data_IF_982614014625
#
_entry.id   IF_982614014625
#
_cell.length_a   1.000
_cell.length_b   1.000
_cell.length_c   1.000
_cell.angle_alpha   90.00
_cell.angle_beta   90.00
_cell.angle_gamma   90.00
#
_symmetry.space_group_name_H-M   'P 1'
#
loop_
_entity.id
_entity.type
_entity.pdbx_description
1 polymer ?
#
# COMPACT_ATOMS: atom_id res chain seq x y z
N UNK A 1 37.55 -0.65 -17.06
CA UNK A 1 37.95 -0.34 -18.32
C UNK A 1 37.85 -1.99 -18.90
N UNK A 2 37.26 -2.58 -18.72
CA UNK A 2 37.34 -4.11 -19.68
C UNK A 2 35.82 -3.98 -19.91
N UNK A 3 35.11 -3.68 -21.20
CA UNK A 3 33.45 -4.49 -21.78
C UNK A 3 34.34 -5.99 -21.98
N UNK A 4 33.33 -6.56 -21.31
CA UNK A 4 33.21 -8.00 -21.76
C UNK A 4 32.26 -8.41 -23.22
N UNK A 5 32.66 -8.09 -24.05
CA UNK A 5 32.56 -8.81 -25.26
C UNK A 5 33.04 -10.35 -25.67
N UNK A 6 31.97 -11.20 -25.61
CA UNK A 6 32.19 -12.73 -26.04
C UNK A 6 32.56 -12.86 -27.33
N UNK A 7 33.68 -13.40 -27.10
CA UNK A 7 33.74 -14.63 -28.17
C UNK A 7 34.89 -15.64 -27.23
N UNK A 8 35.03 -16.52 -27.30
CA UNK A 8 36.03 -17.89 -28.31
C UNK A 8 36.62 -18.50 -27.20
N UNK A 9 36.40 -20.46 -27.21
CA UNK A 9 36.49 -21.24 -26.89
C UNK A 9 38.02 -21.39 -26.32
N UNK A 10 37.99 -21.96 -25.19
CA UNK A 10 39.76 -23.32 -25.57
C UNK A 10 39.84 -23.15 -24.31
N UNK A 11 39.35 -24.11 -23.00
CA UNK A 11 39.47 -25.28 -22.08
C UNK A 11 40.86 -25.39 -20.97
N UNK A 12 40.29 -25.61 -20.35
CA UNK A 12 41.17 -26.89 -19.21
C UNK A 12 41.73 -26.16 -17.84
N UNK A 13 41.71 -26.42 -16.65
CA UNK A 13 40.76 -27.52 -15.86
C UNK A 13 41.28 -27.67 -14.53
N UNK A 14 42.38 -26.62 -13.98
CA UNK A 14 43.30 -26.90 -12.51
C UNK A 14 42.83 -25.65 -11.80
N UNK A 15 42.22 -24.38 -12.36
CA UNK A 15 41.33 -22.94 -11.59
C UNK A 15 40.05 -23.73 -11.37
N UNK A 16 39.58 -24.94 -11.12
CA UNK A 16 38.19 -25.13 -11.20
C UNK A 16 37.39 -24.84 -9.69
N UNK A 17 38.32 -25.25 -8.51
CA UNK A 17 37.74 -24.88 -7.10
C UNK A 17 37.66 -23.63 -6.50
N UNK A 18 37.82 -23.00 -7.41
CA UNK A 18 38.09 -21.26 -6.91
C UNK A 18 37.54 -20.72 -7.83
N UNK A 19 37.15 -20.79 -8.59
CA UNK A 19 36.47 -20.32 -9.92
C UNK A 19 35.26 -20.50 -9.95
N UNK A 20 34.30 -21.68 -9.63
CA UNK A 20 32.86 -21.79 -9.24
C UNK A 20 32.58 -20.97 -8.39
N UNK A 21 32.56 -20.16 -7.35
CA UNK A 21 32.11 -19.56 -6.29
C UNK A 21 32.67 -17.73 -7.34
N UNK A 22 33.37 -17.36 -8.34
CA UNK A 22 33.35 -16.20 -9.32
C UNK A 22 32.39 -16.24 -10.34
N UNK A 23 31.67 -16.80 -10.62
CA UNK A 23 31.12 -17.22 -11.64
C UNK A 23 29.39 -16.85 -11.51
N UNK A 24 28.71 -16.63 -10.40
CA UNK A 24 27.86 -16.77 -9.66
C UNK A 24 26.52 -15.37 -9.42
N UNK A 25 28.19 -13.85 -9.56
CA UNK A 25 27.89 -12.46 -9.52
C UNK A 25 28.06 -11.48 -10.33
N UNK A 26 27.14 -11.36 -10.95
CA UNK A 26 26.76 -10.05 -12.27
C UNK A 26 27.10 -8.78 -11.74
N UNK A 27 28.03 -8.17 -12.41
CA UNK A 27 28.16 -6.47 -12.32
C UNK A 27 27.55 -5.77 -13.21
N UNK A 28 26.59 -4.96 -13.57
CA UNK A 28 26.59 -4.39 -14.36
C UNK A 28 26.20 -2.95 -14.11
N UNK A 29 27.42 -2.16 -14.89
CA UNK A 29 27.32 -0.80 -14.72
C UNK A 29 26.65 -0.24 -16.14
N UNK A 30 26.10 0.71 -16.22
CA UNK A 30 25.44 1.23 -17.71
C UNK A 30 25.80 2.96 -17.54
N UNK A 31 26.53 3.51 -18.11
CA UNK A 31 26.84 4.65 -18.55
C UNK A 31 25.63 5.54 -19.84
N UNK A 32 25.78 5.11 -20.65
CA UNK A 32 24.43 5.66 -21.61
C UNK A 32 24.26 4.40 -23.27
N UNK A 33 23.37 4.37 -23.43
CA UNK A 33 22.34 3.45 -24.53
C UNK A 33 21.07 3.65 -24.26
N UNK A 34 20.39 3.77 -25.70
CA UNK A 34 19.39 3.53 -25.58
C UNK A 34 18.26 3.04 -25.01
N UNK A 35 18.52 1.56 -25.32
CA UNK A 35 17.86 0.76 -24.20
C UNK A 35 18.93 -0.43 -24.07
N UNK A 36 18.58 -0.61 -22.81
CA UNK A 36 19.22 -2.23 -22.55
C UNK A 36 18.34 -3.21 -21.81
N UNK A 37 18.65 -4.47 -22.26
CA UNK A 37 18.32 -5.63 -21.84
C UNK A 37 19.40 -6.85 -20.95
N UNK A 38 18.90 -7.48 -19.85
CA UNK A 38 20.12 -7.83 -18.90
C UNK A 38 19.12 -9.18 -18.33
N UNK A 39 19.90 -10.29 -19.00
CA UNK A 39 19.31 -11.85 -17.83
C UNK A 39 20.45 -12.15 -17.22
N UNK A 40 20.27 -12.91 -16.13
CA UNK A 40 21.05 -13.65 -15.20
C UNK A 40 20.83 -14.24 -14.24
N UNK A 41 21.30 -15.44 -14.70
CA UNK A 41 20.69 -16.42 -13.48
C UNK A 41 20.71 -16.66 -12.33
N UNK A 42 21.85 -16.02 -11.88
CA UNK A 42 21.67 -16.09 -10.37
C UNK A 42 22.02 -14.81 -9.74
N UNK A 43 23.28 -14.17 -8.95
CA UNK A 43 23.28 -13.01 -8.05
C UNK A 43 23.60 -11.79 -9.23
N UNK A 44 23.03 -10.52 -9.09
CA UNK A 44 23.15 -9.42 -9.64
C UNK A 44 23.18 -8.20 -8.77
N UNK A 45 24.09 -7.30 -9.51
CA UNK A 45 24.46 -5.93 -8.90
C UNK A 45 24.30 -5.18 -10.41
N UNK A 46 22.91 -4.51 -10.06
CA UNK A 46 23.02 -3.42 -11.41
C UNK A 46 22.85 -2.61 -11.13
N UNK A 47 23.94 -1.35 -11.71
CA UNK A 47 23.85 -0.35 -11.39
C UNK A 47 23.71 1.28 -12.45
N UNK A 48 23.41 1.31 -12.32
CA UNK A 48 22.35 2.69 -13.87
C UNK A 48 22.53 4.05 -13.47
N UNK A 49 23.12 4.88 -14.27
CA UNK A 49 23.23 6.29 -14.16
C UNK A 49 22.00 6.94 -15.13
N UNK A 50 22.60 6.58 -15.91
CA UNK A 50 21.56 7.34 -17.30
C UNK A 50 21.22 6.64 -18.53
N UNK A 51 19.87 6.08 -18.69
CA UNK A 51 19.42 5.41 -19.73
C UNK A 51 17.68 6.09 -19.98
N UNK A 52 17.43 5.76 -21.19
CA UNK A 52 16.26 5.92 -21.63
C UNK A 52 15.31 4.77 -20.84
N UNK A 53 15.88 3.62 -21.42
CA UNK A 53 14.62 1.90 -21.39
C UNK A 53 16.04 0.65 -20.69
N UNK A 54 15.37 0.61 -19.38
CA UNK A 54 16.29 -0.34 -19.06
C UNK A 54 15.08 -1.44 -18.51
N UNK A 55 15.45 -2.59 -18.64
CA UNK A 55 15.03 -4.42 -18.75
C UNK A 55 15.81 -5.48 -17.89
N UNK A 56 15.42 -5.44 -16.64
CA UNK A 56 16.07 -6.73 -16.32
C UNK A 56 15.36 -8.20 -15.84
N UNK A 57 16.16 -9.20 -15.32
CA UNK A 57 15.47 -10.16 -15.50
C UNK A 57 17.23 -11.09 -15.03
N UNK A 58 16.45 -11.35 -13.87
CA UNK A 58 17.07 -12.43 -12.44
C UNK A 58 16.75 -13.53 -11.76
N UNK A 59 16.79 -14.60 -12.09
CA UNK A 59 16.21 -16.03 -11.09
C UNK A 59 17.22 -15.75 -9.60
N UNK A 60 17.63 -15.14 -9.14
CA UNK A 60 17.79 -15.48 -7.49
C UNK A 60 18.18 -13.81 -7.56
N UNK A 61 18.79 -13.10 -7.01
CA UNK A 61 18.96 -12.30 -6.20
C UNK A 61 19.86 -11.03 -6.67
N UNK A 62 18.94 -9.79 -6.90
CA UNK A 62 19.20 -8.90 -7.66
C UNK A 62 19.76 -7.78 -6.11
N UNK A 63 20.74 -6.58 -6.59
CA UNK A 63 20.42 -5.13 -5.98
C UNK A 63 20.62 -4.19 -7.21
N UNK A 64 19.07 -3.55 -7.40
CA UNK A 64 19.26 -2.87 -8.35
C UNK A 64 18.98 -1.42 -7.84
N UNK A 65 20.15 -0.80 -8.10
CA UNK A 65 20.09 0.92 -7.68
C UNK A 65 20.44 1.96 -9.40
N UNK A 66 19.10 2.33 -9.21
CA UNK A 66 19.40 3.36 -10.22
C UNK A 66 19.07 4.67 -9.89
N UNK A 67 19.33 5.60 -10.92
CA UNK A 67 19.81 7.12 -10.21
C UNK A 67 18.50 7.74 -11.00
N UNK A 68 18.83 8.03 -12.71
CA UNK A 68 17.84 8.39 -13.43
C UNK A 68 17.59 8.07 -14.99
N UNK A 69 16.43 7.58 -15.25
CA UNK A 69 16.23 6.62 -16.25
C UNK A 69 14.88 7.78 -17.00
N UNK A 70 14.20 7.12 -18.29
CA UNK A 70 12.91 7.23 -18.43
C UNK A 70 12.04 5.73 -18.00
N UNK A 71 12.31 4.89 -18.19
CA UNK A 71 11.34 3.75 -17.98
C UNK A 71 12.55 2.60 -17.39
N UNK A 72 11.95 1.82 -16.66
CA UNK A 72 12.72 0.59 -15.98
C UNK A 72 11.71 -0.71 -15.62
N UNK A 73 12.27 -1.76 -15.75
CA UNK A 73 11.27 -2.85 -15.74
C UNK A 73 12.28 -4.03 -15.02
N UNK A 74 11.44 -4.14 -13.74
CA UNK A 74 12.71 -5.56 -12.97
C UNK A 74 11.92 -6.56 -12.86
N UNK A 75 11.93 -8.10 -13.07
CA UNK A 75 11.53 -9.01 -13.09
C UNK A 75 12.61 -9.98 -12.15
N UNK A 76 12.01 -10.41 -11.27
CA UNK A 76 13.29 -11.50 -10.09
C UNK A 76 12.45 -11.87 -9.52
N UNK A 77 13.17 -14.07 -9.81
CA UNK A 77 12.52 -14.94 -9.31
C UNK A 77 12.48 -15.12 -8.01
N UNK A 78 13.87 -14.79 -7.00
CA UNK A 78 13.96 -14.42 -5.43
C UNK A 78 13.27 -13.10 -5.24
N UNK A 79 14.54 -12.70 -5.14
CA UNK A 79 15.07 -11.71 -3.72
C UNK A 79 15.50 -10.20 -4.64
N UNK A 80 14.61 -9.13 -4.23
CA UNK A 80 14.96 -7.95 -4.94
C UNK A 80 15.61 -7.00 -3.63
N UNK A 81 16.50 -6.09 -3.86
CA UNK A 81 16.06 -4.87 -3.48
C UNK A 81 16.12 -3.85 -4.47
N UNK A 82 15.55 -2.82 -4.76
CA UNK A 82 15.30 -1.82 -5.66
C UNK A 82 15.41 -0.55 -5.74
N UNK A 83 16.11 -0.02 -5.23
CA UNK A 83 16.58 1.47 -4.64
C UNK A 83 16.39 2.42 -6.42
N UNK A 84 15.68 3.45 -5.80
CA UNK A 84 15.26 4.07 -7.26
C UNK A 84 15.24 5.46 -6.93
N UNK A 85 16.18 6.73 -7.31
CA UNK A 85 16.02 8.33 -6.80
C UNK A 85 14.70 8.86 -7.70
N UNK A 86 15.14 8.95 -9.00
CA UNK A 86 14.22 9.46 -10.00
C UNK A 86 13.71 8.92 -11.41
N UNK A 87 12.15 8.56 -11.77
CA UNK A 87 12.16 8.30 -12.82
C UNK A 87 10.76 8.83 -13.35
N UNK A 88 10.58 8.61 -14.83
CA UNK A 88 9.09 8.72 -14.87
C UNK A 88 8.51 7.46 -14.91
N UNK A 89 9.01 6.13 -15.36
CA UNK A 89 7.93 4.78 -15.42
C UNK A 89 8.80 3.07 -14.61
N UNK A 90 8.39 3.07 -13.25
CA UNK A 90 9.19 2.03 -13.21
C UNK A 90 8.09 0.49 -12.68
N UNK A 91 8.26 -0.60 -13.64
CA UNK A 91 7.74 -1.33 -13.05
C UNK A 91 8.32 -2.32 -12.24
N UNK A 92 8.17 -3.29 -11.25
CA UNK A 92 8.57 -4.08 -10.15
C UNK A 92 8.05 -5.52 -10.08
N UNK A 93 8.52 -6.85 -11.04
CA UNK A 93 7.60 -7.82 -10.49
C UNK A 93 8.68 -8.58 -9.93
N UNK A 94 8.32 -9.49 -8.46
CA UNK A 94 8.76 -9.85 -8.08
C UNK A 94 8.58 -11.72 -7.20
N UNK A 95 9.20 -12.52 -7.35
CA UNK A 95 8.02 -13.85 -6.81
C UNK A 95 8.16 -13.71 -5.37
N UNK A 96 9.52 -13.94 -4.71
CA UNK A 96 9.56 -14.17 -3.13
C UNK A 96 9.53 -12.64 -2.23
N UNK A 97 10.72 -12.18 -2.02
CA UNK A 97 10.74 -11.10 -1.81
C UNK A 97 11.22 -9.67 -1.84
N UNK A 98 11.06 -8.72 -1.60
CA UNK A 98 11.07 -7.61 -2.23
C UNK A 98 11.17 -6.04 -1.02
N UNK A 99 12.27 -5.44 -1.04
CA UNK A 99 12.38 -4.05 -0.61
C UNK A 99 12.73 -3.44 -2.09
N UNK A 100 11.50 -2.24 -2.08
CA UNK A 100 11.49 -1.36 -2.93
C UNK A 100 11.49 0.32 -2.23
N UNK A 101 12.13 1.14 -2.53
CA UNK A 101 12.69 1.94 -2.16
C UNK A 101 12.80 3.07 -3.16
N UNK A 102 11.68 4.02 -2.93
CA UNK A 102 11.26 5.18 -4.38
C UNK A 102 11.49 6.54 -3.55
N UNK A 103 12.24 7.42 -4.05
CA UNK A 103 12.48 9.19 -3.66
C UNK A 103 11.00 9.74 -4.79
N UNK A 104 11.34 9.70 -5.97
CA UNK A 104 10.78 10.26 -6.97
C UNK A 104 10.09 10.10 -8.39
N UNK A 105 9.02 9.77 -8.25
CA UNK A 105 8.50 9.39 -10.13
C UNK A 105 7.20 9.59 -9.95
N UNK A 106 6.65 9.42 -11.34
CA UNK A 106 5.52 10.06 -12.06
C UNK A 106 4.32 8.74 -11.63
N UNK A 107 5.02 7.62 -12.33
CA UNK A 107 4.30 6.39 -11.96
C UNK A 107 5.29 4.90 -11.64
N UNK A 108 4.84 4.11 -10.79
CA UNK A 108 5.27 3.06 -10.41
C UNK A 108 3.59 2.10 -9.73
N UNK A 109 4.07 0.81 -10.41
CA UNK A 109 3.54 -0.59 -10.39
C UNK A 109 4.54 -1.68 -9.60
N UNK A 110 4.15 -2.36 -9.11
CA UNK A 110 4.66 -3.35 -8.01
C UNK A 110 3.87 -4.50 -7.77
N UNK A 111 4.98 -5.65 -8.34
CA UNK A 111 3.95 -6.93 -8.08
C UNK A 111 4.39 -7.59 -7.43
N UNK A 112 4.22 -8.70 -6.16
CA UNK A 112 4.72 -9.13 -5.31
C UNK A 112 4.40 -10.50 -4.93
N UNK A 113 4.38 -11.65 -5.38
CA UNK A 113 3.70 -12.57 -4.69
C UNK A 113 3.89 -13.12 -3.27
N UNK A 114 5.02 -13.07 -2.66
CA UNK A 114 5.06 -13.35 -1.20
C UNK A 114 4.99 -12.22 -0.27
N UNK A 115 6.68 -11.11 -0.37
CA UNK A 115 7.05 -10.65 0.97
C UNK A 115 7.03 -9.03 0.15
N UNK A 116 6.45 -8.35 0.78
CA UNK A 116 6.91 -6.59 0.37
C UNK A 116 7.32 -5.76 1.64
N UNK A 117 7.88 -4.78 1.20
CA UNK A 117 8.61 -3.45 1.88
C UNK A 117 8.21 -2.45 0.79
N UNK A 118 7.65 -1.98 0.46
CA UNK A 118 7.42 -0.58 -0.69
C UNK A 118 7.53 0.64 0.21
N UNK A 119 8.46 1.72 0.09
CA UNK A 119 8.63 2.91 0.76
C UNK A 119 8.94 3.73 -0.34
N UNK A 120 7.85 4.80 -0.34
CA UNK A 120 7.57 5.78 -1.24
C UNK A 120 7.56 7.46 -0.55
N UNK A 121 8.40 7.96 -1.01
CA UNK A 121 8.30 9.52 -0.02
C UNK A 121 7.38 10.29 -1.26
N UNK A 122 7.43 10.56 -2.64
CA UNK A 122 6.81 11.37 -3.48
C UNK A 122 6.30 10.65 -4.89
N UNK A 123 5.24 10.70 -5.24
CA UNK A 123 4.94 10.64 -6.73
C UNK A 123 3.77 10.71 -7.12
N UNK A 124 3.01 10.74 -8.04
CA UNK A 124 2.02 11.17 -8.67
C UNK A 124 1.24 9.58 -8.62
N UNK A 125 1.52 8.64 -9.42
CA UNK A 125 0.43 7.48 -9.37
C UNK A 125 0.97 5.79 -8.49
N UNK A 126 0.88 4.98 -7.65
CA UNK A 126 1.52 3.93 -7.13
C UNK A 126 0.12 3.00 -6.95
N UNK A 127 0.34 2.33 -7.98
CA UNK A 127 -0.49 0.88 -7.70
C UNK A 127 0.38 -0.39 -7.40
N UNK A 128 0.17 -1.02 -5.87
CA UNK A 128 0.74 -2.03 -5.30
C UNK A 128 -0.17 -3.30 -5.54
N UNK A 129 -0.02 -4.51 -5.49
CA UNK A 129 -0.85 -5.63 -5.84
C UNK A 129 0.42 -6.85 -5.22
N UNK A 130 0.58 -7.44 -4.26
CA UNK A 130 0.98 -8.54 -2.80
C UNK A 130 0.37 -9.75 -2.72
N UNK A 131 0.42 -10.83 -2.99
CA UNK A 131 -0.52 -12.01 -2.69
C UNK A 131 -0.12 -12.41 -0.69
N UNK A 132 0.98 -12.69 0.01
CA UNK A 132 1.12 -12.70 0.98
C UNK A 132 1.13 -11.31 2.02
N UNK A 133 2.18 -10.64 1.91
CA UNK A 133 2.35 -10.19 2.96
C UNK A 133 3.15 -8.61 2.63
N UNK A 134 2.21 -7.45 3.13
CA UNK A 134 2.90 -6.16 2.27
C UNK A 134 3.28 -5.33 4.01
N UNK A 135 4.51 -4.53 3.59
CA UNK A 135 4.11 -3.07 4.46
C UNK A 135 5.01 -1.85 3.33
N UNK A 136 3.33 -1.24 3.40
CA UNK A 136 3.45 -0.07 2.55
C UNK A 136 3.18 1.47 2.95
N UNK A 137 4.70 2.05 3.31
CA UNK A 137 4.56 3.86 3.69
C UNK A 137 4.87 4.57 2.99
N UNK A 138 4.06 5.24 2.58
CA UNK A 138 4.18 6.40 1.84
C UNK A 138 4.07 7.76 2.35
N UNK A 139 5.08 8.98 1.96
CA UNK A 139 4.66 9.90 2.66
C UNK A 139 3.81 11.07 2.15
N UNK A 140 3.61 11.37 0.40
CA UNK A 140 3.09 12.26 -0.37
C UNK A 140 3.24 11.89 -1.50
N UNK A 141 1.65 11.73 -2.02
CA UNK A 141 1.14 11.56 -3.54
C UNK A 141 -0.37 11.80 -3.90
N UNK A 142 -0.88 11.72 -5.33
CA UNK A 142 -1.91 12.23 -5.61
C UNK A 142 -2.70 10.50 -5.48
N UNK A 143 -2.45 9.84 -6.42
CA UNK A 143 -3.28 8.46 -6.30
C UNK A 143 -2.30 7.29 -5.84
N UNK A 144 -3.13 6.01 -5.23
CA UNK A 144 -2.47 5.51 -4.23
C UNK A 144 -3.86 4.11 -4.49
N UNK A 145 -3.81 3.38 -5.12
CA UNK A 145 -4.18 1.22 -4.95
C UNK A 145 -3.78 0.61 -4.75
N UNK A 146 -3.81 -0.04 -3.67
CA UNK A 146 -3.32 -1.19 -2.55
C UNK A 146 -4.11 -2.19 -3.14
N UNK A 147 -3.75 -3.10 -3.20
CA UNK A 147 -4.51 -4.88 -3.55
C UNK A 147 -3.61 -5.61 -3.08
N UNK A 148 -4.18 -6.20 -1.66
CA UNK A 148 -3.50 -7.19 -0.79
C UNK A 148 -3.93 -8.50 -0.57
N UNK A 149 -3.85 -9.81 -0.94
CA UNK A 149 -4.79 -10.89 -0.15
C UNK A 149 -4.63 -11.13 1.12
N UNK A 150 -3.46 -11.51 1.32
CA UNK A 150 -3.50 -11.60 3.15
C UNK A 150 -3.53 -11.03 4.03
N UNK A 151 -2.02 -10.11 3.61
CA UNK A 151 -2.01 -9.22 5.32
C UNK A 151 -1.22 -7.81 4.67
N UNK A 152 -2.04 -6.66 4.96
CA UNK A 152 -0.96 -5.30 4.69
C UNK A 152 -1.38 -4.61 6.08
N UNK A 153 0.11 -3.64 6.09
CA UNK A 153 -0.17 -2.86 7.05
C UNK A 153 0.35 -1.45 5.96
N UNK A 154 -0.66 -0.91 5.68
CA UNK A 154 -0.71 0.95 4.82
C UNK A 154 -0.53 2.01 6.03
N UNK A 155 0.55 2.87 6.05
CA UNK A 155 0.83 3.89 6.52
C UNK A 155 0.99 5.58 5.67
N UNK A 156 0.01 6.23 5.24
CA UNK A 156 0.10 7.13 4.63
C UNK A 156 0.07 8.57 5.09
N UNK A 157 0.71 9.27 4.95
CA UNK A 157 1.06 10.34 5.51
C UNK A 157 0.01 12.06 4.80
N UNK A 158 0.26 11.48 3.36
CA UNK A 158 -0.34 13.19 3.05
C UNK A 158 -0.91 12.53 1.38
N UNK A 159 -2.04 12.91 1.03
CA UNK A 159 -2.24 12.20 -0.63
C UNK A 159 -4.08 13.13 -0.87
N UNK A 160 -4.16 13.04 -1.89
CA UNK A 160 -5.36 13.03 -2.50
C UNK A 160 -6.45 11.99 -2.93
N UNK A 161 -6.12 10.84 -3.11
CA UNK A 161 -7.05 9.58 -3.26
C UNK A 161 -6.33 8.40 -2.84
N UNK A 162 -7.25 7.57 -2.22
CA UNK A 162 -6.75 6.31 -1.98
C UNK A 162 -7.80 4.98 -1.90
N UNK A 163 -7.43 3.89 -2.23
CA UNK A 163 -8.34 2.72 -2.14
C UNK A 163 -7.18 1.90 -1.84
N UNK A 164 -7.85 1.07 -0.99
CA UNK A 164 -7.52 -0.08 0.03
C UNK A 164 -8.55 -1.35 -0.33
N UNK A 165 -8.14 -2.06 -0.79
CA UNK A 165 -8.63 -3.54 -0.86
C UNK A 165 -7.63 -4.56 -0.49
N UNK A 166 -7.76 -5.31 0.67
CA UNK A 166 -7.50 -6.32 1.50
C UNK A 166 -8.24 -7.66 1.81
N UNK A 167 -8.06 -9.15 1.52
CA UNK A 167 -9.11 -10.19 1.96
C UNK A 167 -8.91 -10.32 3.11
N UNK A 168 -7.81 -10.16 4.44
CA UNK A 168 -7.88 -10.90 5.39
C UNK A 168 -7.76 -9.88 6.48
N UNK A 169 -6.46 -9.38 6.00
CA UNK A 169 -6.41 -8.81 7.66
C UNK A 169 -5.45 -6.81 7.47
N UNK A 170 -6.29 -5.91 8.16
CA UNK A 170 -5.49 -4.87 7.56
C UNK A 170 -5.69 -4.12 8.76
N UNK A 171 -4.29 -3.09 8.47
CA UNK A 171 -4.14 -2.03 9.61
C UNK A 171 -3.81 -0.71 8.45
N UNK A 172 -4.56 0.59 8.47
CA UNK A 172 -4.79 1.71 7.61
C UNK A 172 -4.39 2.51 8.58
N UNK A 173 -3.37 3.25 8.07
CA UNK A 173 -2.91 4.63 9.26
C UNK A 173 -3.21 5.53 8.46
N UNK A 174 -3.94 6.82 8.02
CA UNK A 174 -4.00 7.72 7.33
C UNK A 174 -4.05 8.85 7.58
N UNK A 175 -3.24 9.82 7.92
CA UNK A 175 -2.83 11.19 8.41
C UNK A 175 -3.77 12.47 7.43
N UNK A 176 -3.41 12.68 6.42
CA UNK A 176 -4.12 13.98 5.83
C UNK A 176 -4.84 13.41 4.33
N UNK A 177 -5.33 13.36 3.75
CA UNK A 177 -6.38 13.09 2.69
C UNK A 177 -7.46 13.90 1.91
N UNK A 178 -7.93 13.68 0.71
CA UNK A 178 -9.06 14.41 0.19
C UNK A 178 -10.00 12.98 0.40
N UNK A 179 -9.56 11.84 -0.58
CA UNK A 179 -10.67 10.51 -0.09
C UNK A 179 -9.96 9.59 0.28
N UNK A 180 -10.53 9.03 0.72
CA UNK A 180 -10.11 7.19 1.48
C UNK A 180 -11.09 6.16 0.78
N UNK A 181 -10.97 5.37 0.51
CA UNK A 181 -12.09 4.38 0.13
C UNK A 181 -11.16 3.05 1.18
N UNK A 182 -11.98 2.42 1.69
CA UNK A 182 -11.65 1.20 2.40
C UNK A 182 -12.19 -0.14 2.19
N UNK A 183 -11.93 -1.24 2.15
CA UNK A 183 -12.66 -2.85 1.57
C UNK A 183 -12.04 -3.52 1.92
N UNK A 184 -12.51 -4.64 3.23
CA UNK A 184 -11.65 -5.69 3.91
C UNK A 184 -12.58 -6.83 4.26
N UNK A 185 -12.04 -7.35 3.84
CA UNK A 185 -13.22 -9.11 3.83
C UNK A 185 -13.25 -9.34 5.47
N UNK A 186 -12.20 -9.95 6.09
CA UNK A 186 -12.23 -10.44 7.51
C UNK A 186 -11.96 -9.04 8.20
N UNK A 187 -10.79 -8.31 9.09
CA UNK A 187 -10.67 -7.83 10.20
C UNK A 187 -9.98 -6.36 9.80
N UNK A 188 -10.43 -5.26 9.37
CA UNK A 188 -9.48 -3.86 9.54
C UNK A 188 -9.28 -3.06 10.96
N UNK A 189 -8.65 -2.26 11.14
CA UNK A 189 -8.26 -1.47 11.76
C UNK A 189 -8.21 0.04 11.31
N UNK A 190 -8.79 0.72 11.35
CA UNK A 190 -8.86 2.23 10.42
C UNK A 190 -8.62 3.07 11.01
N UNK A 191 -7.45 3.82 10.63
CA UNK A 191 -7.45 4.91 12.08
C UNK A 191 -6.78 6.29 10.86
N UNK A 192 -8.05 7.17 10.70
CA UNK A 192 -8.26 8.12 9.96
C UNK A 192 -8.13 9.45 10.49
N UNK A 193 -7.08 10.57 10.52
CA UNK A 193 -6.94 11.70 11.21
C UNK A 193 -8.05 12.91 10.56
N UNK A 194 -7.69 13.56 9.16
CA UNK A 194 -8.08 14.72 8.17
C UNK A 194 -8.20 14.26 6.73
N UNK A 195 -9.80 14.29 6.87
CA UNK A 195 -10.07 13.72 5.30
C UNK A 195 -11.28 14.74 4.55
N UNK A 196 -11.51 14.97 4.04
CA UNK A 196 -12.90 15.48 3.26
C UNK A 196 -13.83 14.51 3.43
N UNK A 197 -13.53 13.12 2.54
CA UNK A 197 -14.85 11.65 2.63
C UNK A 197 -13.63 10.34 3.14
N UNK A 198 -14.70 10.03 3.69
CA UNK A 198 -14.31 8.39 4.07
C UNK A 198 -15.32 7.65 3.97
N UNK A 199 -15.08 6.40 3.05
CA UNK A 199 -15.69 5.02 3.22
C UNK A 199 -15.09 4.11 3.50
N UNK A 200 -16.01 3.30 4.32
CA UNK A 200 -15.33 1.76 5.15
C UNK A 200 -16.32 0.92 4.85
N UNK A 201 -16.26 -0.21 3.75
CA UNK A 201 -16.58 -1.46 3.99
C UNK A 201 -16.20 -2.64 4.00
N UNK A 202 -16.42 -3.25 5.25
CA UNK A 202 -15.82 -4.36 6.21
C UNK A 202 -16.73 -5.40 6.40
N UNK A 203 -16.50 -6.95 6.01
CA UNK A 203 -17.77 -8.04 5.74
C UNK A 203 -17.51 -8.43 7.16
N UNK A 204 -16.95 -8.80 7.70
CA UNK A 204 -16.42 -9.49 9.74
C UNK A 204 -16.84 -8.42 10.36
N UNK A 205 -15.02 -7.75 10.58
CA UNK A 205 -14.87 -7.19 11.70
C UNK A 205 -13.76 -5.91 11.75
N UNK A 206 -14.15 -4.72 12.51
CA UNK A 206 -13.62 -3.01 12.33
C UNK A 206 -14.05 -2.70 13.39
N UNK A 207 -12.56 -2.16 13.81
CA UNK A 207 -12.09 -0.80 14.29
C UNK A 207 -12.00 0.44 13.55
N UNK A 208 -13.15 1.38 13.34
CA UNK A 208 -13.06 2.68 13.04
C UNK A 208 -12.88 3.81 13.68
N UNK A 209 -11.57 4.58 13.99
CA UNK A 209 -11.53 5.96 14.18
C UNK A 209 -11.29 6.72 13.60
N UNK A 210 -11.95 7.68 13.77
CA UNK A 210 -12.16 8.82 12.87
C UNK A 210 -12.26 10.46 13.41
N UNK A 211 -11.21 11.65 13.18
CA UNK A 211 -11.10 12.53 13.92
C UNK A 211 -11.90 13.57 13.71
N UNK A 212 -11.22 14.09 12.18
CA UNK A 212 -11.56 14.95 11.57
C UNK A 212 -12.33 15.10 10.27
N UNK A 213 -13.28 14.31 9.86
CA UNK A 213 -13.99 14.43 8.44
C UNK A 213 -14.91 15.45 8.25
N UNK A 214 -15.37 15.68 6.45
CA UNK A 214 -16.65 16.61 6.32
C UNK A 214 -17.73 15.13 6.43
N UNK A 215 -17.17 14.34 5.66
CA UNK A 215 -18.21 12.98 5.71
C UNK A 215 -17.69 11.73 5.55
N UNK A 216 -18.29 11.16 6.92
CA UNK A 216 -17.95 9.72 7.27
C UNK A 216 -19.12 8.76 7.08
N UNK A 217 -19.12 7.39 6.21
CA UNK A 217 -19.68 6.17 5.71
C UNK A 217 -18.96 4.86 6.57
N UNK A 218 -19.52 4.45 7.13
CA UNK A 218 -19.04 2.94 7.01
C UNK A 218 -20.40 1.75 7.37
N UNK A 219 -20.08 0.75 6.60
CA UNK A 219 -20.99 -0.24 6.44
C UNK A 219 -20.08 -1.63 6.48
N UNK A 220 -21.12 -2.41 7.75
CA UNK A 220 -20.16 -3.64 8.19
C UNK A 220 -21.09 -4.64 8.73
N UNK A 221 -20.90 -5.48 8.16
CA UNK A 221 -21.61 -6.94 8.41
C UNK A 221 -21.68 -7.50 9.37
N UNK A 222 -20.52 -7.85 10.14
CA UNK A 222 -20.60 -8.66 11.32
C UNK A 222 -21.09 -7.45 12.24
N UNK A 223 -19.67 -7.13 12.75
CA UNK A 223 -19.20 -6.54 14.20
C UNK A 223 -18.26 -5.35 14.21
N UNK A 224 -18.80 -4.00 14.38
CA UNK A 224 -18.53 -2.85 14.09
C UNK A 224 -18.05 -2.21 16.11
N UNK A 225 -16.60 -1.41 15.80
CA UNK A 225 -16.47 -0.57 16.94
C UNK A 225 -16.58 1.08 16.14
N UNK A 226 -16.86 1.84 16.25
CA UNK A 226 -16.81 3.43 15.44
C UNK A 226 -16.78 4.18 16.36
N UNK A 227 -15.48 4.76 16.59
CA UNK A 227 -15.35 6.09 17.42
C UNK A 227 -15.40 7.25 16.27
N UNK A 228 -16.01 8.82 16.37
CA UNK A 228 -16.23 9.47 15.42
C UNK A 228 -16.42 10.98 16.23
N UNK A 229 -14.94 11.48 16.14
CA UNK A 229 -14.89 12.91 17.11
C UNK A 229 -15.77 14.35 16.55
N UNK A 230 -15.58 14.28 15.22
CA UNK A 230 -15.75 15.94 14.49
C UNK A 230 -15.96 15.40 13.17
N UNK A 231 -17.43 15.23 12.97
CA UNK A 231 -17.61 15.60 11.40
C UNK A 231 -18.34 16.57 11.10
N UNK A 232 -19.08 16.74 9.78
CA UNK A 232 -20.51 17.27 9.19
C UNK A 232 -21.50 15.95 9.10
N UNK A 233 -21.29 14.88 8.47
CA UNK A 233 -22.41 14.09 8.44
C UNK A 233 -21.68 12.80 8.65
N UNK A 234 -22.26 11.58 9.38
CA UNK A 234 -21.98 10.54 9.97
C UNK A 234 -23.09 9.10 9.40
N UNK A 235 -22.85 8.61 8.59
CA UNK A 235 -23.58 7.37 8.67
C UNK A 235 -22.84 6.24 8.64
N UNK A 236 -23.56 5.03 9.09
CA UNK A 236 -23.50 3.99 10.08
C UNK A 236 -24.40 2.70 9.67
N UNK A 237 -24.25 1.87 8.68
CA UNK A 237 -24.83 1.12 8.74
C UNK A 237 -24.05 -0.72 9.42
N UNK A 238 -24.58 -1.62 10.05
CA UNK A 238 -24.11 -2.53 10.67
C UNK A 238 -25.25 -3.65 11.05
N UNK A 239 -24.77 -4.62 10.19
CA UNK A 239 -25.84 -6.06 9.87
C UNK A 239 -25.80 -6.47 12.15
N UNK A 240 -24.87 -6.94 12.55
CA UNK A 240 -25.26 -7.70 13.73
C UNK A 240 -24.97 -6.66 14.93
N UNK A 241 -23.61 -5.98 15.02
CA UNK A 241 -23.61 -5.60 16.39
C UNK A 241 -22.41 -4.50 16.28
N UNK A 242 -22.75 -3.50 16.92
CA UNK A 242 -22.49 -1.88 17.16
C UNK A 242 -22.28 -1.69 18.20
N UNK A 243 -20.87 -1.00 18.39
CA UNK A 243 -20.69 0.26 19.37
C UNK A 243 -20.75 1.36 18.59
N UNK A 244 -21.48 2.64 18.79
CA UNK A 244 -21.32 3.84 17.80
C UNK A 244 -21.07 4.89 18.96
N UNK A 245 -19.72 5.55 18.89
CA UNK A 245 -19.71 7.10 20.03
C UNK A 245 -19.68 7.73 18.73
N UNK A 246 -20.16 8.67 18.87
CA UNK A 246 -20.36 10.38 17.54
C UNK A 246 -20.55 11.74 19.07
N UNK A 247 -19.20 12.69 18.55
CA UNK A 247 -18.71 13.19 19.59
C UNK A 247 -19.83 14.83 19.34
N UNK A 248 -19.53 15.12 18.18
CA UNK A 248 -19.49 16.60 17.46
C UNK A 248 -19.50 16.52 16.00
N UNK A 249 -21.14 16.02 15.24
CA UNK A 249 -21.45 16.40 13.89
C UNK A 249 -22.79 17.43 13.54
N UNK A 250 -23.13 17.96 12.41
CA UNK A 250 -24.21 18.21 11.85
C UNK A 250 -25.55 17.09 11.65
N UNK A 251 -24.61 16.27 11.13
CA UNK A 251 -26.07 15.09 11.17
C UNK A 251 -25.63 13.63 11.18
N UNK A 252 -26.26 12.83 12.37
CA UNK A 252 -26.22 11.66 12.83
C UNK A 252 -27.12 10.82 12.00
N UNK A 253 -26.70 9.37 11.24
CA UNK A 253 -27.52 8.58 10.75
C UNK A 253 -27.20 7.34 11.45
N UNK A 254 -27.79 6.23 11.59
CA UNK A 254 -27.38 5.01 12.45
C UNK A 254 -28.20 3.90 11.61
N UNK A 255 -28.06 2.92 11.52
CA UNK A 255 -28.86 1.72 10.68
C UNK A 255 -28.34 0.30 11.36
N UNK A 256 -28.61 -0.18 12.31
CA UNK A 256 -27.89 -1.69 12.89
C UNK A 256 -29.55 -3.03 12.86
N UNK A 257 -28.68 -3.92 12.58
CA UNK A 257 -30.60 -4.71 12.48
C UNK A 257 -30.13 -5.37 13.60
N UNK A 258 -29.41 -5.90 14.72
CA UNK A 258 -29.17 -6.67 15.71
C UNK A 258 -29.36 -6.12 17.13
N UNK A 259 -27.83 -5.43 17.42
CA UNK A 259 -27.45 -5.17 18.59
C UNK A 259 -26.67 -4.02 18.60
N UNK A 260 -27.33 -3.05 19.34
CA UNK A 260 -26.41 -1.49 18.83
C UNK A 260 -26.07 -0.87 20.62
N UNK A 261 -24.95 -0.54 21.25
CA UNK A 261 -24.52 0.84 21.92
C UNK A 261 -24.56 1.72 21.11
N UNK A 262 -25.38 3.16 21.08
CA UNK A 262 -25.25 4.33 20.47
C UNK A 262 -24.87 5.51 21.53
N UNK A 263 -23.81 6.08 21.99
CA UNK A 263 -23.59 7.54 22.39
C UNK A 263 -23.54 8.26 21.62
N UNK A 264 -24.54 9.30 21.57
CA UNK A 264 -24.35 10.36 20.50
C UNK A 264 -24.36 11.63 21.49
N UNK A 265 -23.45 12.44 21.09
CA UNK A 265 -23.17 13.81 21.45
C UNK A 265 -23.30 15.11 20.67
N UNK A 266 -23.06 16.65 21.08
CA UNK A 266 -23.59 17.57 20.05
C UNK A 266 -24.04 17.57 18.72
N UNK A 267 -25.53 17.08 18.53
CA UNK A 267 -25.73 17.14 17.02
C UNK A 267 -26.82 17.77 16.77
N UNK A 268 -27.12 18.45 15.52
CA UNK A 268 -28.11 19.14 15.22
C UNK A 268 -29.48 18.65 14.71
N UNK A 269 -29.03 17.10 13.97
CA UNK A 269 -30.08 16.05 13.32
C UNK A 269 -29.60 14.30 13.94
N UNK A 270 -30.92 13.50 14.25
CA UNK A 270 -30.25 12.27 14.74
C UNK A 270 -31.61 11.52 14.30
N UNK A 271 -31.03 10.21 13.30
CA UNK A 271 -31.70 9.19 12.88
C UNK A 271 -30.92 7.81 13.61
N UNK A 272 -32.12 7.22 14.27
CA UNK A 272 -31.15 5.79 14.65
C UNK A 272 -32.05 5.10 13.77
N UNK A 273 -32.04 3.67 13.56
CA UNK A 273 -32.75 2.75 13.30
C UNK A 273 -32.28 1.24 14.13
N UNK A 274 -32.94 0.97 15.06
CA UNK A 274 -32.13 -0.36 15.66
C UNK A 274 -33.57 -1.49 15.40
N UNK A 275 -33.47 -2.77 14.44
CA UNK A 275 -34.51 -3.30 14.67
C UNK A 275 -35.11 -4.35 16.03
N UNK A 276 -33.42 -4.99 16.67
CA UNK A 276 -34.23 -6.07 17.93
C UNK A 276 -33.64 -4.84 19.42
N UNK A 277 -32.17 -4.63 19.62
CA UNK A 277 -31.69 -4.34 20.82
C UNK A 277 -30.90 -3.05 20.30
N UNK A 278 -31.49 -2.13 21.12
CA UNK A 278 -30.73 -0.74 21.48
C UNK A 278 -30.52 -0.16 22.58
N UNK A 279 -29.14 0.16 22.75
CA UNK A 279 -28.92 1.55 23.91
C UNK A 279 -28.67 2.67 23.48
N UNK A 280 -29.24 3.78 23.72
CA UNK A 280 -29.23 4.59 22.76
C UNK A 280 -28.82 6.03 23.98
N UNK A 281 -27.68 6.24 23.89
CA UNK A 281 -27.82 7.94 24.42
C UNK A 281 -27.52 9.07 24.13
N UNK A 282 -28.02 10.18 24.07
CA UNK A 282 -27.90 11.07 23.41
C UNK A 282 -27.77 12.35 24.42
N UNK A 283 -26.90 13.12 24.69
CA UNK A 283 -26.64 14.32 25.47
C UNK A 283 -26.32 15.46 24.50
N UNK A 284 -27.21 16.29 25.00
CA UNK A 284 -26.96 18.40 24.32
C UNK A 284 -26.08 19.07 25.36
N UNK A 285 -25.65 19.79 24.82
CA UNK A 285 -25.17 21.24 25.51
C UNK A 285 -26.90 21.49 26.32
N UNK A 286 -26.47 21.78 27.16
CA UNK A 286 -27.59 22.80 27.95
C UNK A 286 -27.11 24.38 27.56
N UNK A 287 -27.96 25.20 26.69
CA UNK A 287 -27.75 26.40 26.11
C UNK A 287 -28.03 27.32 27.26
#
# INVERSE_FOLDING_TARGET
MKTLLFNRFGKKKDEEAKKEEDASKALVEVLQQEELSVEIEEEALVEVLQEEELNVEIDEKALVEVLQQKELNVEIEEKALVEVLQQEELNVEIEEKALVEVLQQEELNVEIEEKALVEVLQQEELNVEIEEKALVEVLQQEELNVEIEEKALVEVLQQEELNVEIEEKALVEVLQQEELNVEIEEEALVEALQQEELNVEIEEKALVEALQQEELNVEIEEKALVEALQQEELNVEIEEKALVEALQQEELNVEIEEKALVEALQQEELNVEIEEKALVEVLQQEE
#
